data_IF_909608649349
#
_entry.id   IF_909608649349
#
_cell.length_a   1.000
_cell.length_b   1.000
_cell.length_c   1.000
_cell.angle_alpha   90.00
_cell.angle_beta   90.00
_cell.angle_gamma   90.00
#
_symmetry.space_group_name_H-M   'P 1'
#
loop_
_entity.id
_entity.type
_entity.pdbx_description
1 polymer ?
#
# COMPACT_ATOMS: atom_id res chain seq x y z
N UNK A 1 -33.31 25.17 73.01
CA UNK A 1 -33.22 24.52 72.07
C UNK A 1 -31.78 25.33 71.98
N UNK A 2 -30.20 25.02 72.56
CA UNK A 2 -28.78 25.67 72.67
C UNK A 2 -27.85 24.57 72.75
N UNK A 3 -27.91 23.50 72.74
CA UNK A 3 -26.82 22.67 73.89
C UNK A 3 -26.18 21.83 72.54
N UNK A 4 -26.79 21.24 71.99
CA UNK A 4 -27.02 20.10 70.62
C UNK A 4 -26.43 21.03 69.21
N UNK A 5 -26.66 22.08 68.82
CA UNK A 5 -26.22 22.79 68.19
C UNK A 5 -24.66 23.13 68.21
N UNK A 6 -23.98 23.38 69.38
CA UNK A 6 -22.59 23.43 69.28
C UNK A 6 -21.71 22.48 69.06
N UNK A 7 -21.95 21.24 69.72
CA UNK A 7 -21.29 20.52 69.43
C UNK A 7 -21.27 19.45 68.14
N UNK A 8 -22.52 19.59 67.38
CA UNK A 8 -22.77 19.63 65.87
C UNK A 8 -21.84 20.27 64.64
N UNK A 9 -21.81 21.68 64.95
CA UNK A 9 -21.18 22.62 64.17
C UNK A 9 -19.80 22.28 64.30
N UNK A 10 -19.07 21.84 65.76
CA UNK A 10 -17.85 21.50 65.56
C UNK A 10 -17.58 20.24 65.23
N UNK A 11 -18.10 19.41 64.97
CA UNK A 11 -18.22 18.38 64.33
C UNK A 11 -17.89 17.85 62.74
N UNK A 12 -19.38 19.34 62.25
CA UNK A 12 -19.09 19.28 60.54
C UNK A 12 -18.32 19.97 60.60
N UNK A 13 -17.22 21.45 60.81
CA UNK A 13 -16.10 21.86 60.88
C UNK A 13 -15.28 21.02 60.52
N UNK A 14 -15.35 20.00 61.80
CA UNK A 14 -13.50 19.14 61.42
C UNK A 14 -13.88 17.92 60.30
N UNK A 15 -14.86 17.73 59.74
CA UNK A 15 -15.17 16.60 58.80
C UNK A 15 -14.73 17.67 57.75
N UNK A 16 -15.69 18.81 57.57
CA UNK A 16 -14.96 19.74 56.60
C UNK A 16 -13.84 20.01 55.98
N UNK A 17 -13.09 20.39 57.11
CA UNK A 17 -11.75 20.39 57.42
C UNK A 17 -10.38 19.00 56.57
N UNK A 18 -11.39 17.81 57.29
CA UNK A 18 -10.49 16.50 56.84
C UNK A 18 -10.87 16.18 55.16
N UNK A 19 -12.10 16.84 54.74
CA UNK A 19 -12.78 16.63 53.04
C UNK A 19 -11.86 17.56 52.61
N UNK A 20 -11.51 18.70 53.05
CA UNK A 20 -10.47 19.96 52.26
C UNK A 20 -8.83 19.15 52.20
N UNK A 21 -8.50 18.56 53.51
CA UNK A 21 -6.84 17.58 52.91
C UNK A 21 -7.02 16.60 52.81
N UNK A 22 -7.86 15.68 52.65
CA UNK A 22 -8.31 14.93 51.22
C UNK A 22 -8.01 15.19 49.93
N UNK A 23 -9.29 16.05 49.41
CA UNK A 23 -9.17 16.84 48.15
C UNK A 23 -8.08 17.80 48.03
N UNK A 24 -7.15 18.42 48.39
CA UNK A 24 -5.84 18.83 48.18
C UNK A 24 -4.84 17.59 48.03
N UNK A 25 -4.54 16.90 49.14
CA UNK A 25 -4.04 15.67 48.43
C UNK A 25 -4.25 15.01 46.90
N UNK A 26 -5.68 14.61 46.86
CA UNK A 26 -6.52 14.87 45.87
C UNK A 26 -5.61 14.80 44.74
N UNK A 27 -5.58 16.53 44.23
CA UNK A 27 -4.90 17.64 43.72
C UNK A 27 -3.45 17.31 43.40
N UNK A 28 -2.83 17.50 44.41
CA UNK A 28 -1.36 17.24 44.28
C UNK A 28 -0.46 16.26 43.41
N UNK A 29 -1.45 15.40 43.94
CA UNK A 29 -0.72 13.87 43.54
C UNK A 29 -1.71 13.41 42.42
N UNK A 30 -2.23 14.29 41.35
CA UNK A 30 -2.95 14.06 40.41
C UNK A 30 -2.14 14.75 39.15
N UNK A 31 -1.24 14.54 38.42
CA UNK A 31 -0.95 15.28 37.06
C UNK A 31 -1.31 14.33 35.84
N UNK A 32 -1.92 15.20 34.79
CA UNK A 32 -2.31 14.28 33.71
C UNK A 32 -1.28 14.35 32.54
N UNK A 33 -0.05 13.80 32.57
CA UNK A 33 0.77 14.07 31.20
C UNK A 33 -0.01 13.37 29.70
N UNK A 34 -0.12 14.66 29.18
CA UNK A 34 -0.37 14.65 27.81
C UNK A 34 0.77 14.08 26.75
N UNK A 35 0.71 12.96 26.40
CA UNK A 35 1.63 12.56 25.27
C UNK A 35 1.33 12.90 23.79
N UNK A 36 2.16 14.05 23.28
CA UNK A 36 1.75 14.30 22.02
C UNK A 36 2.61 13.46 20.84
N UNK A 37 1.92 12.09 19.91
CA UNK A 37 2.41 11.38 19.34
C UNK A 37 2.44 11.84 17.63
N UNK A 38 3.31 12.23 16.92
CA UNK A 38 3.24 12.55 15.72
C UNK A 38 3.63 11.19 14.71
N UNK A 39 2.52 10.06 14.23
CA UNK A 39 3.15 9.45 13.49
C UNK A 39 3.10 9.78 12.12
N UNK A 40 4.05 9.91 11.38
CA UNK A 40 4.81 10.35 9.78
C UNK A 40 5.00 8.70 9.12
N UNK A 41 4.32 8.34 7.89
CA UNK A 41 4.63 6.95 7.82
C UNK A 41 5.51 7.19 6.44
N UNK A 42 6.08 6.11 5.59
CA UNK A 42 6.39 6.34 4.62
C UNK A 42 5.58 5.95 3.50
N UNK A 43 6.11 6.45 2.21
CA UNK A 43 5.00 6.55 1.12
C UNK A 43 5.44 4.84 0.32
N UNK A 44 4.42 4.63 -0.25
CA UNK A 44 4.18 3.62 -1.08
C UNK A 44 4.07 3.80 -2.71
N UNK A 45 4.85 3.28 -3.34
CA UNK A 45 5.22 3.63 -4.77
C UNK A 45 6.16 2.26 -5.66
N UNK A 46 5.44 2.11 -6.48
CA UNK A 46 6.14 1.30 -7.29
C UNK A 46 5.86 1.53 -8.83
N UNK A 47 7.03 0.63 -9.59
CA UNK A 47 7.37 1.23 -10.74
C UNK A 47 7.57 0.04 -11.73
N UNK A 48 7.55 -0.28 -12.90
CA UNK A 48 7.61 -0.91 -13.66
C UNK A 48 9.39 -0.66 -14.33
N UNK A 49 9.93 -1.60 -13.73
CA UNK A 49 11.27 -1.40 -14.35
C UNK A 49 11.83 -2.15 -15.79
N UNK A 50 13.10 -2.87 -15.94
CA UNK A 50 13.24 -3.19 -17.37
C UNK A 50 12.36 -4.30 -17.74
N UNK A 51 11.99 -4.00 -18.73
CA UNK A 51 11.17 -5.24 -20.05
C UNK A 51 11.90 -5.74 -20.92
N UNK A 52 11.55 -6.81 -21.30
CA UNK A 52 12.08 -7.59 -22.57
C UNK A 52 10.98 -9.30 -23.30
N UNK A 53 11.13 -8.99 -24.79
CA UNK A 53 10.09 -10.15 -24.90
C UNK A 53 10.96 -11.19 -25.80
N UNK A 54 10.79 -12.26 -26.02
CA UNK A 54 11.86 -12.88 -26.34
C UNK A 54 11.21 -13.20 -28.16
N UNK A 55 9.86 -12.29 -28.96
CA UNK A 55 9.70 -12.32 -29.90
C UNK A 55 9.90 -10.25 -30.08
N UNK A 56 11.00 -9.73 -30.62
CA UNK A 56 10.67 -8.15 -30.56
C UNK A 56 11.07 -8.37 -32.05
N UNK A 57 10.16 -7.07 -32.32
CA UNK A 57 10.04 -6.88 -33.84
C UNK A 57 11.32 -7.42 -34.61
N UNK A 58 10.58 -7.49 -35.99
CA UNK A 58 11.98 -7.95 -36.98
C UNK A 58 12.48 -9.49 -36.34
N UNK A 59 12.46 -10.54 -35.69
CA UNK A 59 13.28 -11.63 -34.85
C UNK A 59 11.59 -12.66 -35.13
N UNK A 60 12.86 -13.82 -35.72
CA UNK A 60 12.07 -15.26 -35.94
C UNK A 60 11.14 -15.94 -34.88
N UNK A 61 9.92 -15.87 -35.03
CA UNK A 61 9.08 -16.34 -34.22
C UNK A 61 9.66 -17.76 -33.28
N UNK A 62 9.59 -17.32 -31.89
CA UNK A 62 9.81 -18.37 -31.03
C UNK A 62 9.52 -19.89 -31.56
N UNK A 63 10.17 -20.85 -31.43
CA UNK A 63 10.22 -22.01 -32.13
C UNK A 63 9.98 -22.27 -33.38
N UNK A 64 10.02 -21.32 -34.61
CA UNK A 64 9.55 -21.61 -35.97
C UNK A 64 10.54 -20.83 -36.26
N UNK A 65 10.72 -20.58 -37.68
CA UNK A 65 11.25 -20.27 -39.02
C UNK A 65 11.50 -19.22 -39.66
N UNK A 66 10.13 -18.89 -39.11
CA UNK A 66 9.34 -17.66 -39.99
C UNK A 66 9.53 -16.14 -38.78
N UNK A 67 8.94 -14.88 -39.31
CA UNK A 67 8.88 -14.25 -38.62
C UNK A 67 7.43 -13.76 -39.39
N UNK A 68 6.41 -13.89 -38.52
CA UNK A 68 4.93 -13.68 -39.03
C UNK A 68 4.13 -13.37 -37.81
N UNK A 69 4.79 -13.34 -36.44
CA UNK A 69 4.07 -12.80 -35.44
C UNK A 69 5.06 -11.92 -34.86
N UNK A 70 4.31 -10.69 -34.05
CA UNK A 70 5.73 -10.00 -33.37
C UNK A 70 4.62 -10.01 -31.96
N UNK A 71 5.89 -9.18 -30.96
CA UNK A 71 5.23 -9.28 -29.77
C UNK A 71 6.09 -8.37 -29.28
N UNK A 72 5.50 -6.82 -28.36
CA UNK A 72 6.39 -6.05 -27.66
C UNK A 72 5.64 -5.65 -26.64
N UNK A 73 6.33 -5.19 -25.89
CA UNK A 73 6.32 -4.88 -24.45
C UNK A 73 6.96 -3.51 -24.05
N UNK A 74 5.84 -1.93 -23.94
CA UNK A 74 6.64 -1.20 -23.46
C UNK A 74 5.91 -0.49 -22.36
N UNK A 75 6.18 0.42 -21.71
CA UNK A 75 6.05 1.27 -20.61
C UNK A 75 5.22 2.57 -21.64
N UNK A 76 3.40 2.74 -21.05
CA UNK A 76 2.90 3.58 -21.45
C UNK A 76 2.01 4.11 -20.46
N UNK A 77 1.56 5.44 -20.21
CA UNK A 77 0.46 5.93 -19.17
C UNK A 77 -0.78 4.74 -20.22
N UNK A 78 -1.57 3.86 -19.56
CA UNK A 78 -2.93 3.49 -19.82
C UNK A 78 -3.93 4.10 -18.77
N UNK A 79 -3.60 4.58 -17.98
CA UNK A 79 -4.24 5.26 -16.98
C UNK A 79 -3.79 5.65 -16.19
N UNK A 80 -4.07 7.46 -15.79
CA UNK A 80 -3.20 8.21 -14.55
C UNK A 80 -3.85 7.82 -13.14
N UNK A 81 -3.34 7.08 -12.75
CA UNK A 81 -3.39 6.68 -11.32
C UNK A 81 -2.74 7.81 -10.49
N UNK A 82 -2.40 8.80 -10.50
CA UNK A 82 -1.27 9.76 -9.54
C UNK A 82 -2.07 10.98 -10.09
N UNK A 83 -3.34 10.73 -10.61
CA UNK A 83 -4.17 12.46 -10.65
C UNK A 83 -4.83 12.73 -9.45
N UNK A 84 -3.82 13.44 -8.33
CA UNK A 84 -3.98 13.75 -7.18
C UNK A 84 -3.13 13.02 -5.85
N UNK A 85 -2.28 12.45 -6.55
CA UNK A 85 -1.17 11.56 -5.10
C UNK A 85 -0.13 12.71 -5.69
N UNK A 86 0.70 12.73 -4.63
CA UNK A 86 1.37 13.89 -4.24
C UNK A 86 2.95 13.09 -4.05
N UNK A 87 3.05 11.90 -3.85
CA UNK A 87 3.88 10.76 -3.83
C UNK A 87 3.69 9.57 -4.91
N UNK A 88 2.76 9.99 -5.83
CA UNK A 88 2.96 9.67 -7.41
C UNK A 88 3.83 10.52 -8.18
N UNK A 89 4.75 9.02 -8.44
CA UNK A 89 6.05 9.83 -9.29
C UNK A 89 5.52 9.58 -11.13
N UNK A 90 4.45 9.28 -11.33
CA UNK A 90 3.80 9.40 -12.65
C UNK A 90 4.46 8.08 -13.46
N UNK A 91 4.11 6.60 -12.57
CA UNK A 91 4.58 5.34 -12.87
C UNK A 91 3.68 4.89 -14.19
N UNK A 92 4.69 4.27 -15.31
CA UNK A 92 4.22 4.08 -16.56
C UNK A 92 3.54 2.71 -16.12
N UNK A 93 1.96 1.87 -16.62
CA UNK A 93 1.70 1.33 -17.29
C UNK A 93 2.60 0.53 -17.98
N UNK A 94 2.45 -0.92 -17.78
CA UNK A 94 2.96 -2.20 -18.90
C UNK A 94 2.10 -2.56 -19.76
N UNK A 95 2.44 -2.19 -21.14
CA UNK A 95 1.45 -2.13 -22.59
C UNK A 95 1.71 -3.14 -23.02
N UNK A 96 1.59 -4.74 -23.54
CA UNK A 96 1.88 -5.52 -23.92
C UNK A 96 1.12 -6.07 -25.01
N UNK A 97 1.67 -5.51 -26.35
CA UNK A 97 0.70 -5.87 -27.75
C UNK A 97 1.25 -7.29 -28.79
N UNK A 98 0.60 -7.99 -29.02
CA UNK A 98 0.66 -9.31 -30.13
C UNK A 98 0.19 -8.51 -30.88
N UNK A 99 0.91 -9.16 -32.30
CA UNK A 99 0.18 -8.28 -33.79
C UNK A 99 0.61 -10.08 -34.71
N UNK A 100 -0.71 -10.29 -35.03
CA UNK A 100 -0.52 -11.06 -36.03
C UNK A 100 -0.36 -12.77 -35.60
N UNK A 101 -1.24 -12.97 -34.12
CA UNK A 101 -0.63 -14.12 -33.29
C UNK A 101 -1.53 -15.12 -34.28
N UNK A 102 -0.56 -16.62 -34.52
CA UNK A 102 -1.96 -17.58 -34.99
C UNK A 102 -1.51 -18.69 -34.03
N UNK A 103 -2.39 -19.92 -34.33
CA UNK A 103 -2.91 -20.73 -33.58
C UNK A 103 -1.30 -21.64 -33.61
N UNK A 104 -0.86 -21.58 -31.80
CA UNK A 104 0.37 -22.14 -31.38
C UNK A 104 1.51 -21.24 -31.30
N UNK A 105 1.31 -20.16 -31.41
CA UNK A 105 1.92 -19.07 -31.43
C UNK A 105 2.08 -18.59 -29.70
N UNK A 106 3.54 -18.57 -29.14
CA UNK A 106 3.82 -18.08 -27.98
C UNK A 106 5.16 -16.82 -27.86
N UNK A 107 4.05 -16.14 -27.07
CA UNK A 107 5.24 -14.63 -26.48
C UNK A 107 5.65 -15.12 -25.25
N UNK A 108 6.76 -15.25 -24.61
CA UNK A 108 7.30 -14.72 -23.51
C UNK A 108 7.27 -13.23 -23.36
N UNK A 109 6.83 -12.22 -21.94
CA UNK A 109 7.32 -10.92 -21.57
C UNK A 109 8.12 -11.25 -20.03
N UNK A 110 9.12 -10.55 -20.08
CA UNK A 110 9.63 -10.59 -18.58
C UNK A 110 9.78 -9.44 -18.41
N UNK A 111 9.34 -9.16 -17.25
CA UNK A 111 9.48 -7.53 -16.41
C UNK A 111 9.89 -7.49 -15.22
N UNK A 112 10.69 -6.43 -14.64
CA UNK A 112 10.71 -6.19 -13.63
C UNK A 112 9.56 -5.58 -12.45
N UNK A 113 9.54 -5.58 -11.40
CA UNK A 113 8.85 -4.65 -10.34
C UNK A 113 9.86 -3.67 -9.13
N UNK A 114 9.34 -2.61 -9.20
CA UNK A 114 10.27 -1.68 -8.37
C UNK A 114 9.94 -0.92 -7.39
N UNK A 115 10.60 -0.75 -6.42
CA UNK A 115 9.49 -0.16 -5.05
C UNK A 115 10.28 1.24 -4.95
N UNK A 116 9.98 2.37 -5.74
CA UNK A 116 10.64 3.66 -5.67
C UNK A 116 10.01 4.46 -4.39
N UNK A 117 8.85 3.49 -3.38
CA UNK A 117 8.23 3.87 -2.40
C UNK A 117 9.73 4.33 -1.10
N UNK A 118 9.36 4.31 -0.12
CA UNK A 118 9.81 4.49 1.40
C UNK A 118 9.65 3.40 2.39
N UNK A 119 8.54 2.51 2.10
CA UNK A 119 8.48 1.34 2.69
C UNK A 119 8.20 0.39 1.96
N UNK A 120 8.47 -0.90 2.59
CA UNK A 120 8.45 -2.11 1.66
C UNK A 120 6.74 -2.48 1.52
N UNK A 121 6.82 -3.23 0.39
CA UNK A 121 5.42 -3.75 -0.68
C UNK A 121 5.67 -5.47 -0.82
N UNK A 122 4.35 -5.47 -0.52
CA UNK A 122 3.75 -7.25 -1.06
C UNK A 122 3.42 -7.25 -2.12
N UNK A 123 4.20 -8.46 -2.92
CA UNK A 123 3.51 -8.44 -4.58
C UNK A 123 4.21 -9.21 -5.44
N UNK A 124 3.91 -8.90 -6.74
CA UNK A 124 3.31 -8.92 -7.27
C UNK A 124 2.04 -9.60 -7.03
N UNK A 125 0.76 -8.81 -7.16
CA UNK A 125 -0.61 -9.93 -7.50
C UNK A 125 -1.13 -9.91 -8.47
N UNK A 126 -1.75 -10.90 -9.38
CA UNK A 126 -2.20 -11.28 -10.71
C UNK A 126 -4.02 -11.43 -10.75
N UNK A 127 -4.64 -10.41 -10.94
CA UNK A 127 -5.82 -10.95 -11.42
C UNK A 127 -6.26 -11.03 -12.90
N UNK A 128 -7.00 -11.72 -13.30
CA UNK A 128 -7.11 -11.64 -14.99
C UNK A 128 -8.70 -11.64 -14.89
N UNK A 129 -9.03 -10.34 -15.59
CA UNK A 129 -10.30 -9.74 -15.17
C UNK A 129 -11.02 -10.28 -16.52
N UNK A 130 -10.34 -10.21 -17.70
CA UNK A 130 -11.44 -10.58 -19.09
C UNK A 130 -10.56 -11.35 -19.84
N UNK A 131 -11.00 -12.55 -20.62
CA UNK A 131 -10.39 -12.83 -21.87
C UNK A 131 -11.44 -12.65 -23.50
N UNK A 132 -11.08 -11.68 -23.86
CA UNK A 132 -11.80 -11.49 -25.13
C UNK A 132 -11.58 -12.25 -26.06
N UNK A 133 -10.83 -13.23 -26.11
CA UNK A 133 -11.00 -14.98 -26.73
C UNK A 133 -10.86 -15.70 -26.16
N UNK A 134 -11.72 -15.87 -25.11
CA UNK A 134 -12.30 -17.25 -24.78
C UNK A 134 -11.01 -18.55 -24.56
N UNK A 135 -11.50 -19.39 -24.16
CA UNK A 135 -10.75 -20.17 -24.55
C UNK A 135 -9.42 -20.46 -25.21
N UNK A 136 -9.70 -19.63 -26.10
CA UNK A 136 -8.52 -19.72 -27.21
C UNK A 136 -7.17 -19.17 -26.88
N UNK A 137 -7.07 -18.59 -25.72
CA UNK A 137 -5.84 -18.04 -25.27
C UNK A 137 -5.58 -18.45 -23.50
N UNK A 138 -4.63 -18.94 -23.07
CA UNK A 138 -3.75 -19.03 -21.99
C UNK A 138 -2.94 -17.98 -21.92
N UNK A 139 -3.16 -17.43 -20.51
CA UNK A 139 -2.59 -17.40 -20.01
C UNK A 139 -1.89 -17.77 -18.88
N UNK A 140 -0.68 -18.11 -18.78
CA UNK A 140 0.54 -18.63 -17.86
C UNK A 140 1.41 -17.40 -17.30
N UNK A 141 1.43 -17.50 -16.04
CA UNK A 141 2.69 -16.55 -15.15
C UNK A 141 3.11 -17.28 -14.32
N UNK A 142 4.89 -16.63 -13.83
CA UNK A 142 5.71 -17.53 -12.93
C UNK A 142 5.40 -16.43 -12.24
N UNK A 143 4.76 -16.20 -11.27
CA UNK A 143 5.14 -14.70 -9.91
C UNK A 143 4.37 -15.42 -8.98
N UNK A 144 5.34 -15.39 -7.83
CA UNK A 144 4.87 -15.13 -6.32
C UNK A 144 5.11 -14.10 -5.43
N UNK A 145 3.85 -13.86 -4.66
CA UNK A 145 4.41 -12.76 -3.53
C UNK A 145 5.11 -12.64 -3.02
N UNK A 146 5.87 -11.46 -3.13
CA UNK A 146 7.71 -11.54 -2.40
C UNK A 146 7.75 -9.84 -1.81
N UNK A 147 8.24 -9.96 -0.11
CA UNK A 147 8.45 -8.39 -0.15
C UNK A 147 9.57 -7.51 -1.02
N UNK A 148 8.90 -6.42 -1.77
CA UNK A 148 9.88 -5.50 -2.63
C UNK A 148 10.28 -4.30 -1.74
N UNK A 149 11.30 -4.47 -0.99
CA UNK A 149 11.93 -3.47 -0.28
C UNK A 149 12.54 -1.96 -0.96
N UNK A 150 12.37 -0.87 -1.08
CA UNK A 150 12.65 0.41 -1.29
C UNK A 150 13.99 0.24 -1.71
N UNK A 151 13.75 0.84 -3.00
CA UNK A 151 15.54 0.91 -3.73
C UNK A 151 15.87 1.96 -3.97
#
# INVERSE_FOLDING_TARGET
MGILGERGTLQIAAAIMMLAVMGSAVAMWSDSLKVMVTVKTGDVDVEFGNISTNDPPGTKDPGYDKDVATCYADKMEIENEDLGNPTGNNDLDLNITIVNAYPSYNCTVVFQVKNTGTIPVMGPYINITTNTFGTAVTWSHNMTPIQIDPC
#
